data_IF_693566783072
#
_entry.id   IF_693566783072
#
_cell.length_a   1.000
_cell.length_b   1.000
_cell.length_c   1.000
_cell.angle_alpha   90.00
_cell.angle_beta   90.00
_cell.angle_gamma   90.00
#
_symmetry.space_group_name_H-M   'P 1'
#
loop_
_entity.id
_entity.type
_entity.pdbx_description
1 polymer ?
#
# COMPACT_ATOMS: atom_id res chain seq x y z
N UNK A 1 -10.25 -3.72 -4.57
CA UNK A 1 -8.85 -3.13 -4.44
C UNK A 1 -7.75 -4.06 -5.56
N UNK A 2 -7.45 -2.79 -6.41
CA UNK A 2 -6.33 -3.47 -6.96
C UNK A 2 -5.29 -4.84 -6.63
N UNK A 3 -5.34 -5.79 -7.27
CA UNK A 3 -3.90 -7.05 -7.04
C UNK A 3 -2.45 -5.88 -7.23
N UNK A 4 -2.61 -5.25 -8.72
CA UNK A 4 -1.34 -4.57 -8.40
C UNK A 4 -0.58 -3.53 -7.32
N UNK A 5 -1.79 -2.91 -6.18
CA UNK A 5 -1.69 -1.82 -5.62
C UNK A 5 -1.48 -2.52 -4.30
N UNK A 6 -2.37 -3.88 -4.33
CA UNK A 6 -2.01 -4.98 -3.24
C UNK A 6 -0.52 -5.29 -2.57
N UNK A 7 0.40 -5.48 -4.06
CA UNK A 7 1.95 -6.04 -3.90
C UNK A 7 2.60 -4.75 -3.56
N UNK A 8 2.26 -3.36 -4.10
CA UNK A 8 3.32 -2.19 -4.05
C UNK A 8 2.80 -1.65 -3.01
N UNK A 9 1.43 -1.98 -2.36
CA UNK A 9 1.59 -1.71 -0.80
C UNK A 9 2.60 -2.44 0.40
N UNK A 10 2.94 -4.03 -0.10
CA UNK A 10 3.46 -4.74 0.73
C UNK A 10 4.86 -4.56 0.65
N UNK A 11 5.41 -3.84 -0.34
CA UNK A 11 7.09 -3.29 -0.25
C UNK A 11 7.02 -2.79 0.84
N UNK A 12 6.28 -1.89 0.80
CA UNK A 12 6.65 -0.36 1.72
C UNK A 12 6.67 -1.25 3.34
N UNK A 13 8.18 -1.28 4.18
CA UNK A 13 8.51 -1.21 4.84
C UNK A 13 7.78 -0.59 6.61
N UNK A 14 7.18 0.29 5.90
CA UNK A 14 6.15 0.86 7.19
C UNK A 14 5.04 -0.02 6.97
N UNK A 15 4.36 -0.50 6.10
CA UNK A 15 3.11 -1.54 5.81
C UNK A 15 3.37 -2.54 6.44
N UNK A 16 4.64 -3.30 6.60
CA UNK A 16 5.27 -4.41 6.66
C UNK A 16 4.73 -4.44 8.22
N UNK A 17 5.44 -3.35 9.26
CA UNK A 17 5.18 -2.85 10.36
C UNK A 17 3.78 -2.89 11.28
N UNK A 18 2.85 -2.36 10.19
CA UNK A 18 1.70 -1.91 10.90
C UNK A 18 1.12 -3.33 10.32
N UNK A 19 1.18 -4.24 9.30
CA UNK A 19 0.35 -5.35 9.66
C UNK A 19 1.04 -6.57 10.47
N UNK A 20 2.31 -6.32 11.23
CA UNK A 20 2.76 -7.06 12.30
C UNK A 20 2.31 -6.95 13.34
N UNK A 21 2.14 -5.90 13.64
CA UNK A 21 1.44 -5.12 14.50
C UNK A 21 -0.18 -5.34 14.54
N UNK A 22 -0.91 -5.01 13.53
CA UNK A 22 -2.25 -5.88 13.61
C UNK A 22 -2.42 -6.91 14.07
N UNK A 23 -1.32 -8.24 12.74
CA UNK A 23 -1.52 -9.82 13.30
C UNK A 23 -0.71 -9.95 14.96
N UNK A 24 -0.20 -8.78 15.12
CA UNK A 24 -0.29 -9.18 16.92
C UNK A 24 -1.27 -8.85 18.08
N UNK A 25 -1.79 -7.77 17.57
CA UNK A 25 -3.12 -7.58 18.22
C UNK A 25 -4.44 -8.38 18.18
N UNK A 26 -4.65 -8.93 16.71
CA UNK A 26 -5.82 -10.26 16.47
C UNK A 26 -5.00 -11.11 16.86
N UNK A 27 -4.11 -11.79 16.55
CA UNK A 27 -3.70 -12.73 17.47
C UNK A 27 -3.91 -12.89 18.90
N UNK A 28 -3.51 -11.71 19.82
CA UNK A 28 -4.29 -11.43 21.17
C UNK A 28 -5.62 -11.97 21.24
N UNK A 29 -6.01 -10.93 20.60
CA UNK A 29 -8.09 -11.18 20.33
C UNK A 29 -8.23 -12.35 20.55
N UNK A 30 -7.81 -13.08 19.53
CA UNK A 30 -8.53 -14.35 18.85
C UNK A 30 -7.81 -15.20 19.75
N UNK A 31 -6.80 -14.97 20.64
CA UNK A 31 -6.22 -16.10 21.37
C UNK A 31 -5.66 -17.19 20.47
N UNK A 32 -5.22 -16.53 19.20
CA UNK A 32 -4.52 -17.63 18.21
C UNK A 32 -3.83 -16.97 17.29
N UNK A 33 -2.56 -17.53 16.66
CA UNK A 33 -1.86 -16.92 15.34
C UNK A 33 -2.74 -16.66 14.65
N UNK A 34 -3.00 -15.67 14.08
CA UNK A 34 -4.01 -15.65 12.50
C UNK A 34 -2.88 -15.98 10.91
N UNK A 35 -1.89 -15.74 11.32
CA UNK A 35 -0.80 -15.52 10.23
C UNK A 35 -0.89 -14.16 9.08
N UNK A 36 0.27 -14.44 9.05
CA UNK A 36 0.77 -13.39 8.25
C UNK A 36 -0.33 -12.56 6.99
N UNK A 37 -0.52 -13.36 5.77
CA UNK A 37 -1.51 -13.62 4.80
C UNK A 37 -2.67 -12.97 5.38
N UNK A 38 -3.25 -13.49 6.32
CA UNK A 38 -4.85 -13.41 6.97
C UNK A 38 -4.90 -11.86 7.19
N UNK A 39 -3.58 -11.51 8.05
CA UNK A 39 -3.31 -10.39 8.53
C UNK A 39 -3.13 -9.33 7.54
N UNK A 40 -2.45 -9.14 6.89
CA UNK A 40 -2.07 -8.16 5.37
C UNK A 40 -3.53 -8.28 4.86
N UNK A 41 -4.34 -9.27 4.35
CA UNK A 41 -5.30 -8.66 3.45
C UNK A 41 -6.60 -7.84 4.59
N UNK A 42 -6.79 -8.42 6.13
CA UNK A 42 -7.43 -7.71 6.66
C UNK A 42 -7.00 -6.43 6.96
N UNK A 43 -5.78 -6.32 7.21
CA UNK A 43 -5.28 -4.41 7.69
C UNK A 43 -5.65 -4.00 6.32
N UNK A 44 -5.09 -4.58 5.07
CA UNK A 44 -5.35 -3.78 3.88
C UNK A 44 -6.80 -3.32 3.61
N UNK A 45 -7.38 -3.81 3.71
CA UNK A 45 -8.75 -3.78 3.64
C UNK A 45 -9.52 -3.11 4.28
N UNK A 46 -9.39 -2.75 6.17
CA UNK A 46 -9.76 -1.99 6.97
C UNK A 46 -8.93 -0.54 6.66
N UNK A 47 -7.34 -0.53 6.33
CA UNK A 47 -6.56 0.59 6.69
C UNK A 47 -5.91 1.33 5.37
N UNK A 48 -5.34 0.08 4.43
CA UNK A 48 -4.60 0.65 3.39
C UNK A 48 -5.33 1.43 2.60
N UNK A 49 -6.46 2.08 2.49
CA UNK A 49 -6.84 3.56 1.51
C UNK A 49 -6.67 4.65 2.59
N UNK A 50 -6.87 4.54 3.62
CA UNK A 50 -6.32 5.62 4.87
C UNK A 50 -4.68 5.58 4.48
N UNK A 51 -4.20 5.01 4.73
CA UNK A 51 -2.49 4.70 4.63
C UNK A 51 -1.82 5.42 3.87
N UNK A 52 -2.68 4.94 2.16
CA UNK A 52 -2.35 5.39 1.15
C UNK A 52 -2.84 7.06 1.36
N UNK A 53 -3.98 7.89 1.79
CA UNK A 53 -4.32 8.68 1.66
C UNK A 53 -3.58 9.75 2.79
N UNK A 54 -2.59 8.89 3.66
CA UNK A 54 -1.86 10.29 4.49
C UNK A 54 -0.80 10.06 4.14
N UNK A 55 0.19 8.37 3.42
CA UNK A 55 1.37 8.57 3.12
C UNK A 55 1.52 8.44 1.57
N UNK A 56 0.77 8.45 0.97
CA UNK A 56 1.24 8.46 -0.60
C UNK A 56 -0.11 8.85 -1.34
N UNK A 57 -0.59 10.31 -1.01
CA UNK A 57 -1.57 11.28 -1.48
C UNK A 57 -1.76 11.00 -3.17
N UNK A 58 -0.16 10.81 -4.00
CA UNK A 58 -0.58 10.84 -5.36
C UNK A 58 -1.12 9.54 -5.67
N UNK A 59 -0.96 8.50 -5.31
CA UNK A 59 -0.94 7.03 -5.62
C UNK A 59 -2.81 7.01 -5.18
N UNK A 60 -2.94 7.44 -3.92
CA UNK A 60 -4.47 8.01 -3.00
C UNK A 60 -4.78 8.66 -4.27
N UNK A 61 -4.65 8.83 -4.62
CA UNK A 61 -5.38 10.10 -5.60
C UNK A 61 -5.77 10.00 -7.03
N UNK A 62 -4.54 8.52 -7.65
CA UNK A 62 -4.76 8.16 -9.15
C UNK A 62 -5.87 6.85 -8.54
N UNK A 63 -5.97 6.47 -7.91
CA UNK A 63 -6.90 5.30 -7.05
C UNK A 63 -8.55 5.78 -6.94
N UNK A 64 -8.35 7.12 -6.40
CA UNK A 64 -9.76 7.48 -6.09
C UNK A 64 -10.41 8.41 -7.15
N UNK A 65 -9.72 8.19 -8.53
CA UNK A 65 -9.80 9.04 -9.79
C UNK A 65 -10.29 10.66 -10.13
N UNK A 66 -10.07 11.01 -8.63
CA UNK A 66 -9.55 12.65 -8.39
C UNK A 66 -8.35 13.24 -9.58
N UNK A 67 -7.06 12.11 -9.79
CA UNK A 67 -5.96 12.84 -10.66
C UNK A 67 -6.71 13.09 -11.91
N UNK A 68 -6.53 13.95 -12.92
CA UNK A 68 -6.88 13.84 -14.29
C UNK A 68 -6.25 12.74 -14.46
N UNK A 69 -6.48 11.70 -15.58
CA UNK A 69 -5.84 11.46 -16.19
C UNK A 69 -4.19 11.13 -16.83
N UNK A 70 -3.85 10.05 -16.74
CA UNK A 70 -2.40 9.59 -16.97
C UNK A 70 -1.58 8.50 -16.37
N UNK A 71 -1.85 7.47 -16.50
CA UNK A 71 -0.66 6.06 -16.18
C UNK A 71 -0.90 5.26 -17.15
N UNK A 72 0.12 5.12 -18.07
CA UNK A 72 1.39 5.33 -18.38
C UNK A 72 1.84 5.31 -19.72
N UNK A 73 2.84 5.75 -20.49
CA UNK A 73 3.62 5.21 -21.24
C UNK A 73 4.63 4.95 -20.52
N UNK A 74 5.18 3.82 -20.11
CA UNK A 74 6.23 3.19 -19.67
C UNK A 74 7.89 2.93 -20.25
N UNK A 75 7.59 4.03 -21.60
CA UNK A 75 8.28 3.94 -22.11
C UNK A 75 9.62 5.43 -22.44
N UNK A 76 8.93 6.49 -21.41
CA UNK A 76 9.34 7.71 -21.07
C UNK A 76 9.99 7.82 -19.73
N UNK A 77 10.68 6.73 -19.03
CA UNK A 77 11.45 6.93 -17.52
C UNK A 77 13.09 7.26 -17.85
N UNK A 78 13.11 8.69 -18.76
CA UNK A 78 14.63 8.83 -19.38
C UNK A 78 15.51 8.79 -17.75
N UNK A 79 16.77 8.71 -17.59
CA UNK A 79 16.76 9.23 -16.12
C UNK A 79 17.76 10.62 -16.39
N UNK A 80 17.64 11.38 -15.01
CA UNK A 80 18.00 12.73 -15.09
C UNK A 80 19.16 12.90 -15.26
N UNK A 81 19.97 12.79 -16.33
CA UNK A 81 21.25 13.54 -16.54
C UNK A 81 21.00 14.68 -16.80
N UNK A 82 21.81 15.47 -15.44
CA UNK A 82 22.15 17.10 -15.44
C UNK A 82 22.33 17.09 -16.85
N UNK A 83 22.45 18.56 -16.86
CA UNK A 83 23.35 19.71 -17.84
C UNK A 83 23.22 20.98 -17.20
N UNK A 84 24.36 20.98 -16.38
CA UNK A 84 25.08 22.75 -16.01
C UNK A 84 25.12 23.37 -17.38
#
# INVERSE_FOLDING_TARGET
>A
MDAILFLRLLDDERVAREIDRYKWIESERLKKDIGRERAAMEWIKAYGMIWLKIHKPNDYSFLIGRGKTGYLDSSQAKPLTAKI
#
